data_IF_421318548508
#
_entry.id   IF_421318548508
#
_cell.length_a   1.000
_cell.length_b   1.000
_cell.length_c   1.000
_cell.angle_alpha   90.00
_cell.angle_beta   90.00
_cell.angle_gamma   90.00
#
_symmetry.space_group_name_H-M   'P 1'
#
loop_
_entity.id
_entity.type
_entity.pdbx_description
1 polymer ?
#
# COMPACT_ATOMS: atom_id res chain seq x y z
N UNK A 1 -33.63 13.61 21.04
CA UNK A 1 -33.11 12.72 19.41
C UNK A 1 -34.16 13.19 18.35
N UNK A 2 -35.36 13.82 18.77
CA UNK A 2 -36.22 14.84 17.85
C UNK A 2 -35.37 15.72 17.48
N UNK A 3 -34.39 16.59 17.46
CA UNK A 3 -34.04 17.53 17.38
C UNK A 3 -32.67 17.62 15.96
N UNK A 4 -32.05 16.27 16.19
CA UNK A 4 -31.06 15.91 15.10
C UNK A 4 -31.49 15.82 13.74
N UNK A 5 -33.23 14.95 13.54
CA UNK A 5 -33.88 14.92 12.23
C UNK A 5 -34.05 16.16 11.70
N UNK A 6 -34.67 17.28 12.04
CA UNK A 6 -35.28 17.98 11.53
C UNK A 6 -33.99 18.97 10.26
N UNK A 7 -32.33 18.91 10.96
CA UNK A 7 -31.89 19.47 9.72
C UNK A 7 -31.41 18.85 9.02
N UNK A 8 -31.59 17.29 9.13
CA UNK A 8 -31.10 16.30 8.02
C UNK A 8 -31.97 16.96 6.82
N UNK A 9 -33.08 17.17 6.51
CA UNK A 9 -33.88 17.19 5.38
C UNK A 9 -33.96 18.70 4.93
N UNK A 10 -33.10 19.58 5.45
CA UNK A 10 -32.93 21.06 4.32
C UNK A 10 -31.54 21.45 4.27
N UNK A 11 -30.61 20.22 4.29
CA UNK A 11 -29.58 20.43 3.05
C UNK A 11 -29.60 19.34 2.44
N UNK A 12 -29.46 19.22 0.80
CA UNK A 12 -28.94 18.04 0.04
C UNK A 12 -27.84 17.65 0.67
N UNK A 13 -27.53 16.99 1.55
CA UNK A 13 -26.43 16.37 1.79
C UNK A 13 -25.86 14.96 1.22
N UNK A 14 -24.85 14.99 0.14
CA UNK A 14 -24.37 13.72 -0.29
C UNK A 14 -23.89 13.11 0.77
N UNK A 15 -24.29 11.90 1.34
CA UNK A 15 -24.56 10.72 1.77
C UNK A 15 -22.60 10.41 2.12
N UNK A 16 -21.91 10.27 0.83
CA UNK A 16 -20.53 9.96 0.83
C UNK A 16 -20.05 10.33 1.00
N UNK A 17 -20.57 12.07 1.25
CA UNK A 17 -19.30 12.75 1.70
C UNK A 17 -19.44 13.46 3.37
N UNK A 18 -20.54 13.34 3.71
CA UNK A 18 -21.20 13.01 5.03
C UNK A 18 -19.95 12.02 5.73
N UNK A 19 -19.86 10.46 4.98
CA UNK A 19 -19.37 9.08 5.44
C UNK A 19 -17.77 10.04 6.06
N UNK A 20 -17.44 9.94 4.42
CA UNK A 20 -15.55 11.03 4.51
C UNK A 20 -15.35 11.95 5.36
N UNK A 21 -16.40 12.93 5.45
CA UNK A 21 -15.96 13.83 6.64
C UNK A 21 -16.06 13.23 8.29
N UNK A 22 -17.16 12.31 8.64
CA UNK A 22 -16.90 11.26 9.51
C UNK A 22 -15.75 9.97 9.98
N UNK A 23 -15.25 9.68 8.54
CA UNK A 23 -14.32 9.26 8.62
C UNK A 23 -12.84 9.84 9.18
N UNK A 24 -12.82 10.77 8.04
CA UNK A 24 -11.71 12.00 8.42
C UNK A 24 -11.32 12.54 10.31
N UNK A 25 -12.62 12.93 10.49
CA UNK A 25 -12.68 13.17 12.09
C UNK A 25 -11.98 12.03 13.13
N UNK A 26 -12.51 10.98 12.51
CA UNK A 26 -12.16 9.55 13.51
C UNK A 26 -10.84 9.56 13.25
N UNK A 27 -10.36 9.85 11.86
CA UNK A 27 -8.88 9.23 11.59
C UNK A 27 -7.99 9.84 12.57
N UNK A 28 -8.56 11.17 12.54
CA UNK A 28 -7.51 12.51 13.37
C UNK A 28 -7.57 11.78 14.76
N UNK A 29 -8.70 11.11 14.95
CA UNK A 29 -8.60 11.32 16.73
C UNK A 29 -7.55 9.81 17.03
N UNK A 30 -7.70 9.03 15.85
CA UNK A 30 -6.97 7.63 16.03
C UNK A 30 -5.20 7.97 15.93
N UNK A 31 -5.13 8.98 14.56
CA UNK A 31 -3.77 9.64 15.07
C UNK A 31 -3.45 10.63 16.65
N UNK A 32 -3.77 11.26 16.63
CA UNK A 32 -4.04 11.81 17.97
C UNK A 32 -3.30 11.10 19.55
N UNK A 33 -4.09 9.60 18.96
CA UNK A 33 -3.87 8.77 20.15
C UNK A 33 -3.04 8.16 20.56
N UNK A 34 -2.74 7.77 18.69
CA UNK A 34 -1.13 7.23 18.74
C UNK A 34 -0.18 8.05 18.39
N UNK A 35 0.17 9.39 18.53
CA UNK A 35 1.16 10.13 18.04
C UNK A 35 1.70 10.01 16.99
N UNK A 36 0.61 9.73 15.69
CA UNK A 36 1.79 9.47 14.44
C UNK A 36 2.38 8.35 14.35
N UNK A 37 2.44 7.35 15.24
CA UNK A 37 2.72 6.01 15.09
C UNK A 37 1.43 5.34 14.78
N UNK A 38 2.48 4.34 13.80
CA UNK A 38 2.05 2.54 13.77
C UNK A 38 1.54 2.22 14.71
N UNK A 39 0.06 1.22 15.47
CA UNK A 39 0.03 1.24 16.80
C UNK A 39 0.48 -0.41 17.16
N UNK A 40 0.00 -1.30 16.23
CA UNK A 40 -0.11 -2.71 15.86
C UNK A 40 0.29 -3.58 14.51
N UNK A 41 0.55 -4.72 14.16
CA UNK A 41 0.82 -5.25 13.33
C UNK A 41 2.47 -5.27 12.93
N UNK A 42 2.54 -5.48 11.81
CA UNK A 42 3.95 -5.57 11.00
C UNK A 42 4.92 -4.37 10.84
N UNK A 43 4.02 -3.18 10.72
CA UNK A 43 4.87 -1.90 11.03
C UNK A 43 4.80 -1.13 12.13
N UNK A 44 4.57 -1.92 13.44
CA UNK A 44 4.74 -1.10 14.52
C UNK A 44 5.73 0.01 15.13
N UNK A 45 5.32 1.14 15.34
CA UNK A 45 5.87 1.88 16.17
C UNK A 45 6.74 3.05 14.71
N UNK A 46 6.58 2.82 13.18
CA UNK A 46 6.83 3.59 11.87
C UNK A 46 6.13 4.63 12.21
N UNK A 47 6.93 5.64 11.96
CA UNK A 47 5.80 7.41 12.21
C UNK A 47 5.28 7.13 11.09
N UNK A 48 4.30 8.00 10.82
CA UNK A 48 3.34 8.70 9.52
C UNK A 48 3.28 9.83 9.90
N UNK A 49 3.25 11.20 8.74
CA UNK A 49 3.16 12.34 9.02
C UNK A 49 1.42 12.48 9.07
N UNK A 50 1.14 13.65 9.11
CA UNK A 50 -0.30 14.14 9.50
C UNK A 50 -0.68 14.98 8.31
N UNK A 51 0.40 15.01 7.32
CA UNK A 51 0.04 15.66 6.16
C UNK A 51 -1.20 15.12 5.01
N UNK A 52 -2.28 15.71 4.74
CA UNK A 52 -3.02 14.88 4.41
C UNK A 52 -2.53 14.54 2.84
N UNK A 53 -3.08 12.92 2.70
CA UNK A 53 -2.85 12.28 1.21
C UNK A 53 -4.50 12.70 1.04
N UNK A 54 -4.60 12.08 -0.67
CA UNK A 54 -5.66 11.69 -1.26
C UNK A 54 -6.90 10.55 -0.39
N UNK A 55 -5.88 9.87 0.54
CA UNK A 55 -6.59 8.77 0.71
C UNK A 55 -7.16 8.99 2.18
N UNK A 56 -7.89 8.19 2.72
CA UNK A 56 -9.07 8.32 3.74
C UNK A 56 -8.07 7.09 4.82
N UNK A 57 -7.35 6.73 4.87
CA UNK A 57 -6.83 5.55 5.24
C UNK A 57 -5.72 5.50 6.50
N UNK A 58 -6.15 6.79 7.05
CA UNK A 58 -4.99 6.89 8.48
C UNK A 58 -5.12 6.06 9.27
N UNK A 59 -6.24 5.94 9.61
CA UNK A 59 -6.63 5.26 10.93
C UNK A 59 -6.39 3.80 10.68
N UNK A 60 -6.33 3.13 9.38
CA UNK A 60 -6.69 1.65 9.18
C UNK A 60 -4.79 1.77 8.86
N UNK A 61 -4.03 2.67 8.58
CA UNK A 61 -2.43 3.01 8.59
C UNK A 61 -1.99 2.80 10.41
N UNK A 62 -2.37 3.66 11.05
CA UNK A 62 -1.73 3.94 12.09
C UNK A 62 -2.63 2.57 12.99
N UNK A 63 -3.45 1.83 12.94
CA UNK A 63 -4.30 0.92 13.53
C UNK A 63 -3.16 -0.43 13.08
N UNK A 64 -2.16 0.17 11.79
CA UNK A 64 -1.43 -1.17 11.37
C UNK A 64 -2.34 -2.27 10.37
N UNK A 65 -3.46 -2.10 10.17
CA UNK A 65 -3.98 -3.07 9.20
C UNK A 65 -4.50 -2.78 7.81
N UNK A 66 -3.71 -1.73 7.52
CA UNK A 66 -4.12 -0.95 6.39
C UNK A 66 -2.97 -2.24 5.39
N UNK A 67 -4.19 -2.84 4.02
CA UNK A 67 -3.32 -4.02 3.64
C UNK A 67 -2.24 -5.16 4.49
N UNK A 68 -2.93 -5.37 5.34
CA UNK A 68 -2.58 -6.51 6.59
C UNK A 68 -1.95 -7.82 5.65
N UNK A 69 -2.95 -8.39 4.95
CA UNK A 69 -2.86 -9.50 4.36
C UNK A 69 -1.35 -9.26 3.12
N UNK A 70 -1.16 -7.98 2.63
CA UNK A 70 0.02 -7.71 1.64
C UNK A 70 1.17 -7.76 2.63
N UNK A 71 1.02 -6.55 4.19
CA UNK A 71 2.34 -6.95 4.65
C UNK A 71 2.65 -8.24 5.45
N UNK A 72 1.45 -8.98 5.48
CA UNK A 72 2.08 -10.44 5.91
C UNK A 72 2.76 -11.42 5.00
N UNK A 73 1.91 -11.29 3.64
CA UNK A 73 3.10 -12.03 2.29
C UNK A 73 3.99 -11.59 2.11
N UNK A 74 4.26 -10.37 2.19
CA UNK A 74 5.57 -9.58 1.82
C UNK A 74 6.53 -9.75 3.14
N UNK A 75 6.28 -10.37 4.26
CA UNK A 75 7.04 -10.97 5.28
C UNK A 75 7.28 -12.29 5.29
N UNK A 76 6.70 -12.69 4.52
CA UNK A 76 7.00 -14.27 4.85
C UNK A 76 7.48 -14.20 3.56
N UNK A 77 7.52 -14.01 2.37
CA UNK A 77 8.16 -14.19 1.63
C UNK A 77 9.94 -13.75 1.71
N UNK A 78 9.55 -12.57 2.03
CA UNK A 78 11.33 -11.88 2.35
C UNK A 78 12.18 -12.88 3.50
N UNK A 79 11.30 -13.45 4.42
CA UNK A 79 11.92 -14.57 5.37
C UNK A 79 12.34 -15.55 4.25
N UNK A 80 11.50 -16.41 3.95
CA UNK A 80 11.95 -17.58 3.33
C UNK A 80 13.11 -17.44 2.18
N UNK A 81 12.89 -15.96 1.26
CA UNK A 81 13.57 -16.09 -0.10
C UNK A 81 14.86 -15.18 0.21
N UNK A 82 15.19 -14.84 1.65
CA UNK A 82 16.16 -14.04 1.67
C UNK A 82 16.25 -12.49 0.91
N UNK A 83 15.13 -11.71 0.66
CA UNK A 83 14.80 -10.57 -0.44
C UNK A 83 15.75 -9.36 0.73
N UNK A 84 16.46 -8.75 0.16
CA UNK A 84 17.37 -7.81 0.67
C UNK A 84 16.72 -6.14 0.42
N UNK A 85 16.42 -6.12 -1.59
CA UNK A 85 15.54 -4.69 -1.64
C UNK A 85 14.48 -4.99 -1.80
N UNK A 86 13.99 -3.55 -1.83
CA UNK A 86 12.51 -3.16 -2.52
C UNK A 86 12.54 -2.19 -3.28
N UNK A 87 11.79 -2.61 -4.02
CA UNK A 87 11.31 -1.41 -5.11
C UNK A 87 10.24 -1.51 -5.23
N UNK A 88 9.83 -0.47 -5.09
CA UNK A 88 8.02 0.51 -4.88
C UNK A 88 7.92 1.97 -6.03
N UNK A 89 6.87 0.65 -6.74
CA UNK A 89 6.82 1.60 -8.13
C UNK A 89 4.90 2.01 -6.80
N UNK A 90 4.61 3.27 -7.29
CA UNK A 90 3.31 4.26 -6.76
C UNK A 90 3.87 3.79 -5.57
N UNK A 91 4.46 4.71 -4.66
CA UNK A 91 4.84 4.59 -3.21
C UNK A 91 4.18 5.01 -2.42
N UNK A 92 3.34 6.19 -2.93
CA UNK A 92 2.21 6.93 -2.09
C UNK A 92 3.12 7.75 -1.23
N UNK A 93 2.54 7.77 0.08
CA UNK A 93 3.50 8.40 1.03
C UNK A 93 4.32 7.24 1.96
N UNK A 94 4.27 6.06 1.28
CA UNK A 94 5.76 5.64 1.84
C UNK A 94 5.64 5.09 3.18
N UNK A 95 4.20 4.11 3.26
CA UNK A 95 4.10 3.07 4.47
C UNK A 95 4.31 2.26 4.18
N UNK A 96 3.82 1.51 3.20
CA UNK A 96 4.69 -0.17 3.39
C UNK A 96 6.50 -0.13 3.19
N UNK A 97 7.11 1.14 2.22
CA UNK A 97 8.33 1.29 2.39
C UNK A 97 8.90 1.76 3.49
N UNK A 98 8.85 2.74 4.22
CA UNK A 98 8.96 2.75 5.57
C UNK A 98 9.28 1.58 6.43
N UNK A 99 7.37 0.83 6.48
CA UNK A 99 7.58 0.22 7.44
C UNK A 99 8.32 -1.06 7.23
N UNK A 100 8.90 -1.47 5.87
CA UNK A 100 9.37 -2.88 5.88
C UNK A 100 11.01 -2.21 6.51
N UNK A 101 11.08 -1.45 6.18
CA UNK A 101 12.91 -0.43 6.51
C UNK A 101 12.88 -0.21 7.83
N UNK A 102 11.96 0.13 8.33
CA UNK A 102 11.84 0.62 9.66
C UNK A 102 12.15 -0.27 10.60
N UNK A 103 11.22 -1.79 10.00
CA UNK A 103 11.63 -3.26 10.55
C UNK A 103 12.82 -3.75 10.30
N UNK A 104 13.59 -3.38 9.42
CA UNK A 104 14.64 -3.85 8.91
C UNK A 104 14.38 -5.36 8.15
N UNK A 105 13.18 -5.42 7.76
CA UNK A 105 12.75 -6.45 6.75
C UNK A 105 13.80 -6.42 5.02
N UNK A 106 13.79 -4.93 4.85
CA UNK A 106 14.73 -5.04 3.45
C UNK A 106 16.02 -4.11 4.36
N UNK A 107 16.78 -4.58 3.52
CA UNK A 107 18.41 -4.02 3.65
C UNK A 107 18.34 -2.30 2.67
N UNK A 108 17.39 -2.31 1.92
CA UNK A 108 17.64 -0.84 0.97
C UNK A 108 16.20 -1.13 -0.02
N UNK A 109 15.81 0.71 0.15
CA UNK A 109 14.38 0.49 -0.78
C UNK A 109 14.78 1.30 -2.02
N UNK A 110 13.74 1.58 -2.62
CA UNK A 110 13.79 2.02 -4.21
C UNK A 110 12.56 2.48 -4.29
N UNK A 111 12.10 3.80 -4.28
CA UNK A 111 10.65 4.31 -4.32
C UNK A 111 10.56 5.13 -5.47
N UNK A 112 9.41 4.72 -6.38
CA UNK A 112 8.63 5.53 -7.20
C UNK A 112 7.81 6.24 -7.15
N UNK A 113 7.46 7.77 -6.92
CA UNK A 113 6.57 8.48 -7.11
C UNK A 113 5.94 9.68 -7.75
N UNK A 114 5.57 9.58 -8.61
CA UNK A 114 5.15 10.82 -10.42
C UNK A 114 4.04 12.00 -9.21
N UNK A 115 3.74 11.88 -8.26
CA UNK A 115 3.12 12.95 -7.64
C UNK A 115 3.76 13.61 -7.05
N UNK A 116 3.97 14.94 -6.89
CA UNK A 116 5.39 15.77 -6.17
C UNK A 116 4.59 16.34 -5.10
N UNK A 117 3.77 16.17 -4.80
CA UNK A 117 2.88 16.41 -3.36
C UNK A 117 3.22 15.20 -2.36
N UNK A 118 2.89 14.08 -3.38
CA UNK A 118 2.60 12.84 -2.43
C UNK A 118 3.86 12.50 -2.27
N UNK A 119 5.22 13.10 -3.36
CA UNK A 119 6.73 12.38 -3.03
C UNK A 119 7.78 13.16 -1.78
N UNK A 120 6.98 14.55 -1.56
CA UNK A 120 6.98 15.09 -0.73
C UNK A 120 6.78 14.79 0.99
N UNK A 121 5.98 14.20 1.02
CA UNK A 121 5.21 13.30 1.82
C UNK A 121 6.32 12.08 2.43
N UNK A 122 6.18 11.41 1.08
CA UNK A 122 7.29 10.06 1.82
C UNK A 122 8.57 10.37 1.66
N UNK A 123 9.47 11.33 1.24
CA UNK A 123 10.76 12.15 1.56
C UNK A 123 10.65 12.83 3.32
N UNK A 124 9.50 13.20 3.47
CA UNK A 124 9.58 13.41 5.12
C UNK A 124 9.24 12.01 5.76
N UNK A 125 8.45 10.74 5.32
CA UNK A 125 8.28 10.03 6.08
C UNK A 125 9.50 9.33 6.22
N UNK A 126 10.28 9.49 5.70
CA UNK A 126 11.57 8.58 4.99
C UNK A 126 12.71 9.33 6.42
N UNK A 127 12.53 10.52 6.53
CA UNK A 127 12.97 11.60 7.21
C UNK A 127 13.34 11.12 8.56
N UNK A 128 11.76 10.96 8.96
CA UNK A 128 11.18 11.62 10.68
C UNK A 128 11.70 9.65 11.27
N UNK A 129 11.90 8.53 9.97
CA UNK A 129 12.18 7.38 10.15
C UNK A 129 13.47 7.26 10.49
N UNK A 130 14.30 8.16 10.32
CA UNK A 130 15.19 8.23 10.09
C UNK A 130 16.26 6.77 8.79
N UNK A 131 15.69 7.01 8.20
CA UNK A 131 16.10 5.64 6.60
C UNK A 131 16.00 6.12 5.45
N UNK A 132 17.20 7.86 5.44
CA UNK A 132 17.69 8.52 4.39
C UNK A 132 18.88 7.69 3.56
N UNK A 133 19.66 7.42 4.67
CA UNK A 133 20.48 5.79 4.30
C UNK A 133 20.24 5.32 3.35
N UNK A 134 18.91 4.47 3.35
CA UNK A 134 18.42 3.31 2.71
C UNK A 134 17.58 3.40 1.73
N UNK A 135 16.95 4.20 1.64
CA UNK A 135 16.14 4.59 0.66
C UNK A 135 16.75 5.78 -0.07
N UNK A 136 16.28 5.66 -1.65
CA UNK A 136 16.81 6.37 -2.29
C UNK A 136 14.95 6.77 -3.33
N UNK A 137 14.49 8.21 -3.69
CA UNK A 137 13.19 8.65 -4.32
C UNK A 137 13.45 9.05 -5.43
N UNK A 138 12.26 8.76 -6.26
CA UNK A 138 12.33 9.05 -7.89
C UNK A 138 11.01 9.33 -8.15
N UNK A 139 11.14 10.05 -9.46
CA UNK A 139 9.50 11.03 -9.50
C UNK A 139 9.07 10.02 -10.14
N UNK A 140 9.67 9.27 -11.37
CA UNK A 140 8.97 8.15 -12.30
C UNK A 140 9.91 6.83 -12.51
N UNK A 141 8.96 5.48 -12.92
CA UNK A 141 9.58 4.42 -13.07
C UNK A 141 10.67 4.21 -14.49
N UNK A 142 12.14 4.53 -13.93
CA UNK A 142 13.16 4.14 -14.71
C UNK A 142 13.65 2.88 -14.51
N UNK A 143 13.88 2.42 -15.79
CA UNK A 143 14.83 1.01 -15.47
C UNK A 143 15.97 1.44 -15.60
N UNK A 144 16.62 2.16 -16.50
CA UNK A 144 17.84 2.17 -16.89
C UNK A 144 18.37 2.57 -15.35
N UNK A 145 17.74 3.53 -14.52
CA UNK A 145 18.07 3.91 -13.77
C UNK A 145 18.32 2.64 -12.17
N UNK A 146 17.00 1.70 -12.25
CA UNK A 146 17.31 0.55 -11.74
C UNK A 146 18.37 -0.75 -12.18
N UNK A 147 19.03 -0.28 -13.70
CA UNK A 147 19.84 -1.07 -13.96
C UNK A 147 20.83 -0.69 -13.47
N UNK A 148 21.28 0.69 -13.51
CA UNK A 148 22.63 0.66 -12.81
C UNK A 148 22.44 0.79 -11.18
N UNK A 149 21.24 0.80 -10.81
CA UNK A 149 21.40 0.87 -8.84
C UNK A 149 21.20 -1.04 -8.53
N UNK A 150 20.57 -1.43 -9.24
CA UNK A 150 20.86 -3.15 -8.85
C UNK A 150 21.81 -3.81 -9.75
N UNK A 151 22.68 -4.64 -9.12
CA UNK A 151 23.66 -4.95 -10.18
C UNK A 151 22.70 -7.02 -10.26
N UNK A 152 23.46 -6.95 -11.61
CA UNK A 152 22.15 -8.63 -12.01
C UNK A 152 22.55 -9.53 -11.40
N UNK A 153 23.30 -9.33 -10.51
CA UNK A 153 23.86 -10.68 -9.08
C UNK A 153 22.58 -10.52 -7.87
N UNK A 154 21.94 -9.50 -8.03
CA UNK A 154 21.04 -9.05 -6.55
C UNK A 154 19.62 -9.20 -7.35
N UNK A 155 19.04 -9.09 -8.81
CA UNK A 155 18.17 -9.39 -9.00
C UNK A 155 17.00 -10.19 -8.36
N UNK A 156 17.60 -11.32 -8.18
CA UNK A 156 17.43 -12.64 -7.29
C UNK A 156 16.58 -12.64 -5.72
N UNK A 157 17.05 -10.69 -5.34
CA UNK A 157 16.90 -10.86 -3.76
C UNK A 157 16.20 -9.16 -3.73
N UNK A 158 15.46 -9.22 -4.90
CA UNK A 158 14.44 -8.04 -5.19
C UNK A 158 12.56 -8.65 -4.89
N UNK A 159 11.92 -7.25 -4.35
CA UNK A 159 10.99 -7.91 -4.44
C UNK A 159 10.53 -6.31 -5.01
N UNK A 160 9.55 -6.43 -6.06
CA UNK A 160 8.94 -5.39 -6.72
C UNK A 160 7.57 -5.48 -6.21
N UNK A 161 7.22 -4.38 -5.54
CA UNK A 161 5.58 -3.83 -4.85
C UNK A 161 5.25 -2.78 -6.09
N UNK A 162 4.08 -3.02 -6.31
CA UNK A 162 3.95 -1.71 -7.93
C UNK A 162 2.39 -2.29 -7.30
N UNK A 163 1.89 -1.03 -7.00
CA UNK A 163 0.60 -0.29 -7.00
C UNK A 163 0.43 1.56 -7.62
N UNK A 164 -0.10 0.87 -9.00
CA UNK A 164 -0.10 2.85 -10.11
C UNK A 164 -0.97 2.64 -10.73
N UNK A 165 -2.35 2.31 -10.34
CA UNK A 165 -3.90 2.74 -10.55
C UNK A 165 -3.80 2.73 -12.21
N UNK A 166 -3.33 0.83 -12.76
CA UNK A 166 -3.99 0.89 -14.06
C UNK A 166 -2.62 1.04 -14.67
N UNK A 167 -1.80 1.33 -14.60
CA UNK A 167 -0.52 1.36 -15.39
C UNK A 167 0.27 0.22 -15.19
N UNK A 168 -0.17 -0.67 -13.95
CA UNK A 168 0.65 -1.94 -14.09
C UNK A 168 0.29 -2.60 -15.86
N UNK A 169 -0.80 -2.72 -16.15
CA UNK A 169 -0.67 -3.88 -17.39
C UNK A 169 -0.31 -3.36 -18.51
N UNK A 170 0.41 -1.57 -18.62
CA UNK A 170 1.39 -1.25 -19.28
C UNK A 170 2.92 -1.81 -18.95
N UNK A 171 3.16 -1.45 -17.67
CA UNK A 171 4.33 -1.50 -17.19
C UNK A 171 4.54 -2.78 -17.27
N UNK A 172 4.65 -4.26 -16.72
CA UNK A 172 4.83 -5.48 -16.90
C UNK A 172 3.99 -6.21 -18.18
N UNK A 173 5.40 -5.52 -19.54
CA UNK A 173 4.88 -6.32 -20.44
C UNK A 173 6.40 -6.95 -21.05
N UNK A 174 5.66 -7.87 -22.20
CA UNK A 174 7.24 -8.45 -23.18
C UNK A 174 8.39 -8.18 -23.33
N UNK A 175 8.80 -6.59 -23.31
CA UNK A 175 9.49 -5.37 -23.60
C UNK A 175 10.28 -5.02 -22.36
N UNK A 176 9.65 -5.00 -21.28
CA UNK A 176 10.07 -4.73 -19.76
C UNK A 176 10.57 -6.28 -19.32
N UNK A 177 10.07 -7.33 -19.55
CA UNK A 177 9.91 -8.91 -18.44
C UNK A 177 11.29 -8.91 -18.38
N UNK A 178 12.74 -8.52 -18.53
CA UNK A 178 14.20 -9.01 -18.25
C UNK A 178 14.04 -8.23 -17.15
N UNK A 179 13.66 -6.91 -16.73
CA UNK A 179 13.82 -6.46 -15.35
C UNK A 179 13.11 -7.28 -14.28
N UNK A 180 12.22 -8.24 -14.56
CA UNK A 180 11.41 -8.30 -13.50
C UNK A 180 11.34 -10.14 -13.56
N UNK A 181 12.11 -10.67 -14.34
CA UNK A 181 11.56 -12.35 -14.50
C UNK A 181 12.21 -12.85 -13.49
N UNK A 182 13.51 -12.41 -13.06
CA UNK A 182 14.52 -12.89 -11.69
C UNK A 182 13.49 -12.32 -10.29
N UNK A 183 12.86 -11.64 -10.18
CA UNK A 183 12.24 -11.32 -9.20
C UNK A 183 10.68 -11.43 -8.52
N UNK A 184 10.54 -11.59 -7.22
CA UNK A 184 9.61 -10.90 -6.58
C UNK A 184 8.62 -9.92 -6.82
N UNK A 185 7.41 -10.10 -7.50
CA UNK A 185 6.45 -9.31 -7.41
C UNK A 185 5.21 -9.02 -6.61
N UNK A 186 4.56 -8.07 -5.86
CA UNK A 186 3.81 -8.36 -5.98
C UNK A 186 2.69 -6.82 -6.12
N UNK A 187 1.72 -7.17 -6.88
CA UNK A 187 1.07 -6.04 -7.82
C UNK A 187 -0.37 -6.12 -7.51
N UNK A 188 -0.83 -4.62 -7.26
CA UNK A 188 -2.06 -4.44 -6.84
C UNK A 188 -2.78 -4.47 -8.33
N UNK A 189 -4.31 -4.71 -8.33
CA UNK A 189 -5.28 -5.37 -9.40
C UNK A 189 -5.73 -4.04 -9.82
N UNK A 190 -5.91 -3.33 -10.43
CA UNK A 190 -7.03 -2.83 -10.85
C UNK A 190 -7.39 -3.20 -12.25
N UNK A 191 -7.81 -4.08 -12.03
CA UNK A 191 -8.69 -5.11 -12.99
C UNK A 191 -10.08 -4.47 -13.37
N UNK A 192 -11.12 -3.41 -12.85
CA UNK A 192 -12.18 -2.36 -12.87
C UNK A 192 -11.72 -1.40 -13.66
N UNK A 193 -10.60 -0.82 -13.60
CA UNK A 193 -10.36 0.32 -14.59
C UNK A 193 -9.54 -0.03 -16.27
N UNK A 194 -10.58 -1.91 -16.53
CA UNK A 194 -9.41 -1.91 -17.58
C UNK A 194 -10.47 -3.14 -18.00
N UNK A 195 -10.96 -3.23 -19.23
CA UNK A 195 -11.69 -4.03 -20.35
C UNK A 195 -10.75 -5.49 -20.04
N UNK A 196 -12.52 -6.60 -19.58
CA UNK A 196 -11.78 -7.94 -19.35
C UNK A 196 -11.14 -8.61 -20.55
N UNK A 197 -11.01 -7.96 -21.55
CA UNK A 197 -9.88 -8.70 -22.93
C UNK A 197 -8.61 -8.46 -22.21
N UNK A 198 -8.24 -7.06 -22.02
CA UNK A 198 -6.67 -6.45 -21.86
C UNK A 198 -6.55 -7.12 -19.99
N UNK A 199 -7.27 -7.46 -19.57
CA UNK A 199 -7.22 -8.31 -18.09
C UNK A 199 -6.64 -9.45 -18.45
N UNK A 200 -7.29 -10.47 -19.31
CA UNK A 200 -7.60 -11.84 -19.44
C UNK A 200 -6.07 -11.85 -20.01
N UNK A 201 -5.82 -11.15 -21.34
CA UNK A 201 -4.25 -11.06 -21.86
C UNK A 201 -3.07 -11.02 -20.86
N UNK A 202 -3.53 -10.33 -20.03
CA UNK A 202 -2.22 -9.55 -18.73
C UNK A 202 -1.77 -10.54 -17.76
N UNK A 203 -3.14 -11.63 -17.60
CA UNK A 203 -3.17 -12.46 -16.62
C UNK A 203 -2.35 -13.81 -16.98
N UNK A 204 -3.17 -13.84 -18.30
CA UNK A 204 -2.28 -15.19 -19.50
C UNK A 204 -0.75 -14.88 -19.54
N UNK A 205 -0.65 -13.40 -19.77
CA UNK A 205 0.82 -13.06 -19.55
C UNK A 205 1.72 -13.24 -18.76
N UNK A 206 1.20 -13.03 -17.15
CA UNK A 206 2.07 -12.79 -16.11
C UNK A 206 1.89 -14.72 -15.78
N UNK A 207 1.10 -15.26 -15.96
CA UNK A 207 0.95 -17.16 -16.03
C UNK A 207 1.76 -17.55 -16.60
N UNK A 208 1.89 -17.21 -17.77
CA UNK A 208 2.99 -18.00 -18.54
C UNK A 208 4.41 -17.68 -18.66
N UNK A 209 5.06 -16.20 -17.37
CA UNK A 209 6.58 -16.03 -16.82
C UNK A 209 6.53 -16.28 -15.57
N UNK A 210 5.59 -16.26 -15.01
CA UNK A 210 5.96 -16.40 -13.17
C UNK A 210 4.86 -17.47 -12.78
N UNK A 211 4.92 -18.19 -11.52
CA UNK A 211 3.99 -18.52 -10.90
C UNK A 211 3.51 -17.90 -10.13
N UNK A 212 1.89 -17.49 -10.23
CA UNK A 212 0.96 -16.81 -9.88
C UNK A 212 0.24 -16.99 -8.56
N UNK A 213 0.03 -16.19 -7.79
CA UNK A 213 -0.87 -16.44 -6.66
C UNK A 213 -1.92 -15.09 -6.56
N UNK A 214 -3.20 -15.28 -6.09
CA UNK A 214 -3.91 -14.42 -5.57
C UNK A 214 -4.26 -13.75 -4.33
N UNK A 215 -3.99 -12.63 -3.44
CA UNK A 215 -3.96 -12.65 -2.13
C UNK A 215 -5.49 -11.46 -2.69
N UNK A 216 -6.15 -11.59 -1.96
CA UNK A 216 -7.56 -11.16 -1.67
C UNK A 216 -7.72 -10.29 -0.39
N UNK A 217 -8.46 -9.35 -1.10
CA UNK A 217 -8.51 -8.32 0.39
C UNK A 217 -9.60 -9.11 1.38
N UNK A 218 -9.59 -8.97 2.49
CA UNK A 218 -10.42 -9.45 3.80
C UNK A 218 -11.00 -8.22 4.42
N UNK A 219 -12.27 -8.53 5.56
CA UNK A 219 -12.51 -7.55 6.21
C UNK A 219 -11.73 -7.96 7.42
N UNK A 220 -11.86 -6.57 8.47
CA UNK A 220 -10.95 -6.62 9.33
C UNK A 220 -11.67 -5.98 10.81
N UNK A 221 -11.27 -6.75 11.37
CA UNK A 221 -12.38 -7.11 12.72
C UNK A 221 -11.41 -5.89 13.73
N UNK A 222 -12.76 -4.94 13.92
CA UNK A 222 -12.57 -3.74 14.51
C UNK A 222 -12.48 -3.76 16.27
N UNK A 223 -12.80 -5.29 16.51
CA UNK A 223 -13.19 -5.52 18.33
C UNK A 223 -11.79 -6.02 18.68
N UNK A 224 -10.64 -6.31 17.92
CA UNK A 224 -9.34 -6.84 18.55
C UNK A 224 -8.63 -5.77 19.33
N UNK A 225 -8.60 -4.08 19.19
CA UNK A 225 -8.16 -3.51 19.59
C UNK A 225 -9.14 -2.80 20.57
N UNK A 226 -8.88 -2.77 22.11
CA UNK A 226 -8.87 -2.59 23.46
C UNK A 226 -9.41 -0.92 23.32
N UNK A 227 -8.58 -0.31 22.81
CA UNK A 227 -8.44 0.92 22.70
C UNK A 227 -10.27 1.88 22.34
N UNK A 228 -10.34 0.71 21.28
CA UNK A 228 -11.23 1.28 19.84
C UNK A 228 -12.97 1.04 21.27
N UNK A 229 -13.00 0.33 21.68
CA UNK A 229 -13.63 -0.14 22.66
C UNK A 229 -15.01 0.62 23.20
N UNK A 230 -14.78 1.77 23.68
CA UNK A 230 -15.41 3.21 23.60
C UNK A 230 -16.25 3.73 23.00
N UNK A 231 -15.75 3.81 20.94
CA UNK A 231 -16.52 4.41 20.06
C UNK A 231 -17.46 3.28 19.89
N UNK A 232 -18.63 3.87 19.35
CA UNK A 232 -19.17 3.65 18.27
C UNK A 232 -19.24 2.43 17.69
N UNK A 233 -20.21 1.44 17.61
CA UNK A 233 -19.67 0.38 16.64
C UNK A 233 -19.52 0.68 15.05
N UNK A 234 -20.62 1.53 14.18
CA UNK A 234 -20.95 2.25 12.97
C UNK A 234 -19.31 2.84 12.89
N UNK A 235 -18.73 3.31 13.91
CA UNK A 235 -17.34 4.50 13.67
C UNK A 235 -16.06 3.47 13.77
N UNK A 236 -16.06 2.49 14.66
CA UNK A 236 -15.15 1.16 14.72
C UNK A 236 -15.07 0.16 13.13
N UNK A 237 -16.01 0.29 12.66
CA UNK A 237 -16.27 -0.55 11.05
C UNK A 237 -15.76 0.60 10.09
N UNK A 238 -16.33 1.71 10.28
CA UNK A 238 -15.77 3.05 9.07
C UNK A 238 -14.59 3.05 9.23
N UNK A 239 -13.63 2.85 10.77
CA UNK A 239 -11.99 3.32 10.97
C UNK A 239 -11.43 2.20 10.19
N UNK A 240 -12.35 0.68 9.80
CA UNK A 240 -11.46 -0.24 9.19
C UNK A 240 -11.78 -0.10 7.59
N UNK A 241 -12.67 0.40 6.93
CA UNK A 241 -12.44 0.98 5.96
C UNK A 241 -11.74 1.39 4.79
N UNK A 242 -11.01 0.92 3.96
CA UNK A 242 -10.31 1.64 2.68
C UNK A 242 -10.10 2.28 2.18
N UNK A 243 -12.19 2.65 2.20
CA UNK A 243 -12.56 3.51 0.89
C UNK A 243 -12.77 2.82 -0.70
N UNK A 244 -12.05 1.54 -1.07
CA UNK A 244 -12.03 0.90 -2.07
C UNK A 244 -13.26 1.15 -2.97
N UNK A 245 -13.45 1.33 -4.14
CA UNK A 245 -14.31 1.52 -4.93
C UNK A 245 -15.24 0.01 -5.74
N UNK A 246 -14.15 -1.28 -5.03
CA UNK A 246 -15.08 -2.73 -5.38
C UNK A 246 -14.13 -3.53 -4.24
N UNK A 247 -14.23 -5.25 -4.24
CA UNK A 247 -13.08 -5.55 -3.89
C UNK A 247 -12.22 -6.59 -4.84
N UNK A 248 -10.90 -5.40 -4.16
CA UNK A 248 -9.58 -5.38 -4.81
C UNK A 248 -8.67 -6.81 -4.41
N UNK A 249 -8.05 -7.17 -5.13
CA UNK A 249 -6.68 -8.11 -4.99
C UNK A 249 -5.78 -7.78 -5.35
N UNK A 250 -4.68 -8.41 -5.06
CA UNK A 250 -2.89 -8.28 -5.29
C UNK A 250 -2.52 -9.52 -5.85
N UNK A 251 -2.20 -9.59 -6.98
CA UNK A 251 -0.98 -10.66 -7.98
C UNK A 251 0.44 -10.65 -7.68
N UNK A 252 0.66 -11.70 -6.62
CA UNK A 252 1.97 -12.07 -6.57
C UNK A 252 2.70 -12.86 -7.21
N UNK A 253 3.35 -12.89 -8.00
CA UNK A 253 4.60 -13.54 -8.88
C UNK A 253 6.19 -13.75 -8.45
N UNK A 254 6.06 -14.89 -8.53
CA UNK A 254 7.34 -15.70 -8.22
C UNK A 254 7.66 -15.85 -9.53
N UNK A 255 9.31 -15.80 -9.32
CA UNK A 255 9.84 -16.54 -10.41
C UNK A 255 9.94 -17.79 -10.62
N UNK A 256 9.40 -18.62 -12.23
CA UNK A 256 9.49 -19.91 -12.67
C UNK A 256 10.93 -20.34 -12.28
N UNK A 257 11.29 -21.71 -11.32
CA UNK A 257 12.56 -22.20 -11.76
C UNK A 257 13.00 -22.70 -13.39
N UNK A 258 14.15 -22.03 -13.66
CA UNK A 258 14.47 -22.85 -14.58
C UNK A 258 14.85 -24.00 -14.55
#
# INVERSE_FOLDING_TARGET
MKIYFKNLFRKNYNLDELLLERKKKLSDNIYRIFKGKVAFGKYKDTKISKKEHWSYDMASKILGLYESQVQEKITDIQSKKKLKILVNFGAGEGYHLTGLLKKKIFEKGYAFESNEYTKRILDHNIKINKLKKKTFTFAKSNFEILSKLIKPSLKKKVLFLIDIEGEEFDLIIKKNLKHFQNSHLIIENHNFLKNKKKVNNYLSFLKKNFKINIIENSSRNPFIFKKLKIMKDDDRWLLMSEGRPCQMSWILCAPKAK
#
